data_IF_425885606605
#
_entry.id   IF_425885606605
#
_cell.length_a   1.000
_cell.length_b   1.000
_cell.length_c   1.000
_cell.angle_alpha   90.00
_cell.angle_beta   90.00
_cell.angle_gamma   90.00
#
_symmetry.space_group_name_H-M   'P 1'
#
loop_
_entity.id
_entity.type
_entity.pdbx_description
1 polymer ?
#
# COMPACT_ATOMS: atom_id res chain seq x y z
N UNK A 1 -3.90 11.75 -14.09
CA UNK A 1 -3.62 10.28 -14.30
C UNK A 1 -2.30 9.64 -14.29
N UNK A 2 -1.09 10.05 -14.71
CA UNK A 2 0.19 8.92 -14.76
C UNK A 2 0.31 9.09 -13.52
N UNK A 3 0.40 9.64 -12.30
CA UNK A 3 0.85 9.80 -11.14
C UNK A 3 0.18 8.55 -10.12
N UNK A 4 -1.11 8.26 -10.26
CA UNK A 4 -2.07 7.27 -9.74
C UNK A 4 -1.44 5.90 -10.02
N UNK A 5 -0.89 5.93 -11.23
CA UNK A 5 -0.55 4.76 -11.82
C UNK A 5 1.07 4.37 -11.21
N UNK A 6 1.40 5.04 -10.86
CA UNK A 6 3.09 4.35 -9.93
C UNK A 6 2.89 4.33 -8.46
N UNK A 7 1.79 4.94 -8.04
CA UNK A 7 1.33 4.79 -6.43
C UNK A 7 1.05 3.21 -6.60
N UNK A 8 0.14 2.81 -7.08
CA UNK A 8 -0.41 1.51 -7.36
C UNK A 8 0.24 0.39 -7.51
N UNK A 9 1.06 1.18 -8.16
CA UNK A 9 2.71 -0.25 -8.32
C UNK A 9 3.38 -0.49 -7.14
N UNK A 10 3.39 0.64 -6.41
CA UNK A 10 4.98 0.45 -5.45
C UNK A 10 4.33 -0.35 -3.96
N UNK A 11 2.48 0.09 -4.16
CA UNK A 11 1.77 -0.97 -3.15
C UNK A 11 1.84 -2.35 -3.49
N UNK A 12 0.88 -2.21 -4.51
CA UNK A 12 1.50 -3.90 -5.08
C UNK A 12 2.93 -4.49 -5.32
N UNK A 13 3.78 -4.15 -5.11
CA UNK A 13 5.06 -5.02 -5.04
C UNK A 13 5.77 -4.82 -3.22
N UNK A 14 4.74 -4.28 -2.60
CA UNK A 14 4.93 -4.77 -1.24
C UNK A 14 4.85 -5.49 -1.03
N UNK A 15 3.29 -5.64 -1.52
CA UNK A 15 2.71 -6.93 -1.14
C UNK A 15 3.06 -8.18 -2.01
N UNK A 16 3.78 -8.09 -3.32
CA UNK A 16 4.54 -9.18 -3.93
C UNK A 16 5.67 -9.40 -3.57
N UNK A 17 6.79 -8.42 -2.32
CA UNK A 17 7.43 -8.86 -1.30
C UNK A 17 7.43 -9.54 -0.29
N UNK A 18 6.11 -9.88 0.19
CA UNK A 18 5.72 -10.07 1.73
C UNK A 18 4.91 -11.59 1.17
N UNK A 19 4.08 -11.47 -0.14
CA UNK A 19 4.00 -12.83 -0.27
C UNK A 19 3.99 -13.23 -1.96
N UNK A 20 4.24 -14.60 -2.48
CA UNK A 20 4.66 -14.87 -4.20
C UNK A 20 3.23 -13.86 -5.14
N UNK A 21 2.08 -13.92 -4.27
CA UNK A 21 0.93 -13.56 -5.03
C UNK A 21 0.01 -12.23 -4.18
N UNK A 22 -0.83 -11.65 -5.20
CA UNK A 22 -1.74 -10.63 -4.76
C UNK A 22 -3.04 -10.49 -4.86
N UNK A 23 -3.83 -10.33 -4.49
CA UNK A 23 -5.53 -10.04 -4.91
C UNK A 23 -5.63 -8.96 -4.90
N UNK A 24 -6.94 -8.24 -5.94
CA UNK A 24 -7.20 -6.87 -5.83
C UNK A 24 -8.27 -7.05 -6.42
N UNK A 25 -9.13 -5.88 -6.16
CA UNK A 25 -10.60 -5.87 -6.70
C UNK A 25 -11.36 -4.60 -6.42
N UNK A 26 -12.19 -4.51 -6.64
CA UNK A 26 -13.27 -3.10 -6.63
C UNK A 26 -14.26 -3.10 -5.70
N UNK A 27 -14.91 -2.86 -4.90
CA UNK A 27 -15.97 -2.69 -3.95
C UNK A 27 -16.83 -1.61 -4.12
N UNK A 28 -18.43 -1.34 -3.49
CA UNK A 28 -18.95 -0.58 -3.55
C UNK A 28 -17.69 1.46 -2.76
N UNK A 29 -17.08 0.75 -2.05
CA UNK A 29 -15.86 2.01 -1.42
C UNK A 29 -14.70 2.42 -2.43
N UNK A 30 -13.97 1.54 -3.05
CA UNK A 30 -12.91 1.56 -3.69
C UNK A 30 -12.51 0.35 -4.48
N UNK A 31 -11.10 0.90 -4.93
CA UNK A 31 -9.94 -0.35 -4.91
C UNK A 31 -9.39 -0.85 -3.63
N UNK A 32 -9.03 -2.42 -3.57
CA UNK A 32 -8.30 -2.76 -2.74
C UNK A 32 -7.76 -4.08 -3.14
N UNK A 33 -6.88 -3.91 -2.62
CA UNK A 33 -5.45 -4.91 -2.97
C UNK A 33 -5.04 -5.54 -1.43
N UNK A 34 -4.90 -6.88 -1.68
CA UNK A 34 -4.75 -7.69 -0.54
C UNK A 34 -3.10 -8.71 -0.65
N UNK A 35 -2.80 -9.14 0.18
CA UNK A 35 -1.66 -10.15 0.36
C UNK A 35 -2.03 -11.34 1.41
N UNK A 36 -1.01 -12.43 1.02
CA UNK A 36 -1.70 -13.85 2.16
C UNK A 36 -0.21 -13.60 3.14
N UNK A 37 0.65 -12.75 3.00
CA UNK A 37 2.02 -12.94 3.84
C UNK A 37 1.72 -12.77 5.49
N UNK A 38 3.09 -12.20 5.91
CA UNK A 38 2.77 -11.88 7.60
C UNK A 38 2.27 -10.98 8.25
N UNK A 39 2.14 -9.67 7.36
CA UNK A 39 1.23 -8.62 7.39
C UNK A 39 2.55 -7.43 7.49
N UNK A 40 1.96 -6.28 7.90
CA UNK A 40 2.67 -5.09 7.76
C UNK A 40 2.59 -4.70 9.56
N UNK A 41 4.13 -4.07 10.32
CA UNK A 41 4.08 -3.51 11.64
C UNK A 41 3.93 -2.11 10.98
N UNK A 42 3.09 -1.48 12.48
CA UNK A 42 2.81 -0.23 12.68
C UNK A 42 4.18 0.72 12.08
N UNK A 43 5.49 -0.05 12.66
CA UNK A 43 6.32 1.16 12.98
C UNK A 43 6.94 1.20 11.36
N UNK A 44 6.42 0.35 10.26
CA UNK A 44 6.41 0.40 8.51
C UNK A 44 6.22 1.41 8.15
N UNK A 45 4.69 1.83 8.96
CA UNK A 45 4.22 3.19 8.78
C UNK A 45 4.62 4.21 8.51
N UNK A 46 5.37 4.67 10.28
CA UNK A 46 6.26 5.79 10.52
C UNK A 46 7.12 6.11 9.73
N UNK A 47 7.23 7.58 9.79
CA UNK A 47 8.37 7.89 8.51
C UNK A 47 9.20 8.34 9.85
N UNK A 48 10.51 7.59 9.30
CA UNK A 48 11.60 7.43 10.49
C UNK A 48 13.15 6.67 9.02
N UNK A 49 14.32 6.58 10.24
CA UNK A 49 15.11 6.06 9.40
C UNK A 49 15.10 4.76 8.56
N UNK A 50 15.43 4.74 7.44
CA UNK A 50 14.60 3.49 6.60
C UNK A 50 15.65 2.20 6.82
N UNK A 51 15.33 1.16 7.28
CA UNK A 51 15.52 -0.24 7.32
C UNK A 51 15.95 -0.63 5.85
N UNK A 52 16.83 -1.27 5.43
CA UNK A 52 17.69 -1.60 4.58
C UNK A 52 17.04 -3.11 4.41
N UNK A 53 15.76 -3.71 3.26
CA UNK A 53 15.96 -4.56 2.90
C UNK A 53 17.05 -5.48 2.30
N UNK A 54 17.56 -6.66 2.45
CA UNK A 54 18.43 -7.38 2.08
C UNK A 54 18.14 -7.16 0.18
N UNK A 55 19.34 -7.26 -0.45
CA UNK A 55 19.25 -7.02 -2.02
C UNK A 55 18.50 -8.11 -2.66
N UNK A 56 18.11 -9.22 -2.38
CA UNK A 56 16.81 -10.07 -3.12
C UNK A 56 15.42 -9.49 -3.00
N UNK A 57 15.38 -8.33 -2.65
CA UNK A 57 13.64 -7.84 -2.21
C UNK A 57 13.72 -6.89 -3.22
N UNK A 58 12.22 -6.86 -3.63
CA UNK A 58 12.09 -6.14 -4.86
C UNK A 58 11.80 -4.73 -4.70
N UNK A 59 11.80 -4.17 -3.46
CA UNK A 59 11.98 -2.71 -2.41
C UNK A 59 12.95 -2.42 -1.62
N UNK A 60 13.71 -1.64 -2.14
CA UNK A 60 15.12 -1.74 -1.05
C UNK A 60 14.58 -0.51 0.20
N UNK A 61 13.83 -0.17 0.14
CA UNK A 61 13.97 0.81 1.18
C UNK A 61 12.46 0.68 1.97
N UNK A 62 11.85 -0.05 1.10
CA UNK A 62 10.46 -0.25 2.28
C UNK A 62 9.90 1.08 2.18
N UNK A 63 9.79 2.43 1.78
CA UNK A 63 9.37 3.06 1.58
C UNK A 63 8.56 3.53 0.61
N UNK A 64 8.30 3.14 -0.61
CA UNK A 64 7.25 2.93 -1.02
C UNK A 64 5.83 3.11 -0.98
N UNK A 65 5.50 2.19 -0.20
CA UNK A 65 4.33 2.19 0.69
C UNK A 65 3.84 3.34 1.19
N UNK A 66 4.77 3.72 2.06
CA UNK A 66 4.59 5.54 2.80
C UNK A 66 4.32 6.21 1.70
N UNK A 67 5.10 6.80 0.84
CA UNK A 67 5.24 7.51 -0.59
C UNK A 67 3.75 7.29 -1.10
N UNK A 68 3.84 5.96 -1.81
CA UNK A 68 2.39 5.85 -2.41
C UNK A 68 0.49 6.27 -1.24
N UNK A 69 1.15 5.66 -0.03
CA UNK A 69 0.06 5.69 0.79
C UNK A 69 -0.36 7.74 1.03
N UNK A 70 0.92 8.45 1.13
CA UNK A 70 0.82 9.62 1.14
C UNK A 70 0.76 10.82 -0.26
N UNK A 71 1.02 9.79 -1.28
CA UNK A 71 0.18 10.91 -2.30
C UNK A 71 -0.94 10.61 -2.95
N UNK A 72 -1.49 9.12 -2.63
CA UNK A 72 -2.99 8.72 -2.17
C UNK A 72 -3.75 9.70 -1.19
N UNK A 73 -3.29 10.18 -0.17
CA UNK A 73 -4.07 11.21 0.58
C UNK A 73 -4.07 12.72 0.34
N UNK A 74 -2.85 12.84 -0.66
CA UNK A 74 -2.69 14.36 -1.43
C UNK A 74 -3.93 14.51 -2.58
N UNK A 75 -4.16 13.60 -3.01
CA UNK A 75 -4.90 13.61 -4.12
C UNK A 75 -6.12 13.23 -3.80
N UNK A 76 -6.54 13.04 -2.79
CA UNK A 76 -7.88 13.57 -2.05
C UNK A 76 -9.05 11.93 -1.47
N UNK A 77 -7.99 11.07 -1.67
CA UNK A 77 -8.56 9.29 -1.51
C UNK A 77 -8.13 8.86 -0.28
N UNK A 78 -9.07 8.81 0.42
CA UNK A 78 -8.66 7.93 1.94
C UNK A 78 -8.15 6.66 1.39
N UNK A 79 -6.99 6.12 2.48
CA UNK A 79 -5.85 4.73 2.32
C UNK A 79 -6.22 4.34 4.58
N UNK A 80 -7.27 3.11 3.86
CA UNK A 80 -7.56 2.38 5.14
C UNK A 80 -6.68 1.07 4.59
N UNK A 81 -5.77 0.09 5.76
CA UNK A 81 -5.16 -0.59 5.84
C UNK A 81 -5.19 -1.58 7.10
N UNK A 82 -6.00 -2.84 6.44
CA UNK A 82 -6.20 -4.12 7.55
C UNK A 82 -4.42 -4.40 7.13
N UNK A 83 -4.14 -5.32 8.76
CA UNK A 83 -2.94 -6.11 8.85
C UNK A 83 -3.30 -7.30 9.97
N UNK A 84 -2.25 -8.05 10.44
CA UNK A 84 -2.31 -9.13 11.62
C UNK A 84 -2.73 -8.04 12.41
N UNK A 85 -3.83 -8.03 13.32
CA UNK A 85 -4.22 -7.77 14.27
C UNK A 85 -4.41 -5.80 14.72
N UNK A 86 -4.06 -5.59 13.69
CA UNK A 86 -4.31 -3.89 13.55
C UNK A 86 -5.38 -3.78 12.04
N UNK A 87 -5.99 -2.01 12.60
CA UNK A 87 -6.46 -1.56 11.31
C UNK A 87 -5.35 -0.13 11.23
N UNK A 88 -5.65 0.45 10.36
CA UNK A 88 -4.80 1.40 9.81
C UNK A 88 -5.37 2.62 9.09
N UNK A 89 -5.07 4.09 9.23
CA UNK A 89 -6.27 4.81 8.68
C UNK A 89 -4.72 6.15 8.10
N UNK A 90 -4.42 6.03 7.05
CA UNK A 90 -3.38 7.25 6.83
C UNK A 90 -4.21 8.99 6.53
N UNK A 91 -3.99 9.53 6.95
CA UNK A 91 -4.65 10.73 7.04
C UNK A 91 -3.15 12.18 7.60
N UNK A 92 -4.12 13.28 6.90
CA UNK A 92 -3.02 14.63 7.43
C UNK A 92 -3.52 15.32 8.39
N UNK A 93 -3.40 15.52 9.72
CA UNK A 93 -3.46 16.00 11.15
C UNK A 93 -2.83 17.61 11.31
N UNK A 94 -3.56 18.90 11.49
CA UNK A 94 -3.15 19.78 11.23
C UNK A 94 -2.65 20.40 13.06
N UNK A 95 -1.32 20.24 13.04
CA UNK A 95 -0.77 20.49 14.40
C UNK A 95 -0.14 22.02 14.36
N UNK A 96 -0.68 22.32 15.98
CA UNK A 96 -0.03 23.54 16.34
C UNK A 96 1.18 23.85 16.52
N UNK A 97 2.21 24.26 15.58
CA UNK A 97 3.48 24.44 16.13
C UNK A 97 3.75 26.30 16.26
N UNK A 98 4.84 26.98 15.57
CA UNK A 98 5.01 28.12 15.45
C UNK A 98 4.46 29.00 14.79
N UNK A 99 2.88 28.40 14.34
CA UNK A 99 1.86 28.25 13.44
C UNK A 99 0.92 27.24 13.51
N UNK A 100 0.97 26.84 11.89
CA UNK A 100 0.16 25.41 11.60
C UNK A 100 1.04 24.54 10.93
N UNK A 101 1.00 23.71 11.22
CA UNK A 101 1.32 22.49 10.01
C UNK A 101 0.45 21.41 9.70
N UNK A 102 0.52 20.67 8.62
CA UNK A 102 -0.04 19.42 7.99
C UNK A 102 0.83 18.53 8.25
N UNK A 103 0.67 17.30 9.16
CA UNK A 103 1.59 16.18 9.46
C UNK A 103 0.68 15.48 8.77
N UNK A 104 1.39 14.43 7.96
CA UNK A 104 1.28 13.01 7.99
C UNK A 104 1.41 12.15 9.36
N UNK A 105 -0.19 11.46 9.32
CA UNK A 105 0.00 10.44 10.68
C UNK A 105 -0.56 9.32 10.14
N UNK A 106 -0.23 8.03 10.63
CA UNK A 106 -0.79 6.49 10.30
C UNK A 106 -1.58 6.52 12.03
N UNK A 107 -3.26 6.59 11.97
CA UNK A 107 -4.09 6.62 12.87
C UNK A 107 -3.87 4.88 12.77
N UNK A 108 -4.17 4.08 14.12
CA UNK A 108 -4.61 2.72 13.94
C UNK A 108 -4.98 2.68 15.50
N UNK A 109 -5.99 1.39 15.33
CA UNK A 109 -6.26 0.58 16.30
C UNK A 109 -6.37 -1.07 16.59
N UNK A 110 -6.27 -1.52 17.88
CA UNK A 110 -6.41 -2.88 17.75
C UNK A 110 -7.53 -3.86 17.39
N UNK A 111 -7.72 -4.98 15.95
CA UNK A 111 -8.64 -5.44 14.97
C UNK A 111 -7.67 -5.55 14.27
N UNK A 112 -8.65 -5.43 12.47
CA UNK A 112 -7.85 -6.49 11.66
C UNK A 112 -7.84 -7.45 11.53
N UNK A 113 -7.31 -8.63 10.16
CA UNK A 113 -7.13 -9.09 9.74
C UNK A 113 -6.48 -10.53 10.87
N UNK A 114 -6.60 -11.95 9.97
CA UNK A 114 -6.00 -13.12 10.99
C UNK A 114 -5.05 -13.37 10.08
N UNK A 115 -4.55 -12.79 8.89
CA UNK A 115 -3.22 -13.35 7.89
C UNK A 115 -3.32 -12.29 7.08
N UNK A 116 -2.09 -11.33 6.28
CA UNK A 116 -1.85 -10.62 5.22
C UNK A 116 -2.23 -9.33 5.38
N UNK A 117 -2.08 -8.62 4.14
CA UNK A 117 -2.75 -7.01 4.20
C UNK A 117 -3.46 -6.47 3.50
N UNK A 118 -4.55 -5.78 3.91
CA UNK A 118 -5.15 -5.45 2.61
C UNK A 118 -5.00 -3.88 2.88
N UNK A 119 -4.53 -3.31 1.41
CA UNK A 119 -4.89 -1.84 1.79
C UNK A 119 -6.20 -1.63 0.34
N UNK A 120 -6.95 -0.39 0.97
CA UNK A 120 -8.42 -0.42 0.80
C UNK A 120 -8.10 1.63 0.23
N UNK A 121 -8.18 1.53 -0.83
CA UNK A 121 -8.51 2.90 -1.24
C UNK A 121 -9.72 3.62 -1.97
N UNK A 122 -9.71 4.30 -0.84
CA UNK A 122 -11.64 4.52 -0.96
C UNK A 122 -11.40 5.64 -1.90
N UNK A 123 -12.63 5.86 -2.69
CA UNK A 123 -13.11 6.38 -3.77
C UNK A 123 -12.30 6.29 -5.39
N UNK A 124 -11.21 5.61 -5.22
CA UNK A 124 -10.29 4.91 -6.48
C UNK A 124 -11.06 4.02 -7.61
N UNK A 125 -11.44 4.42 -8.48
CA UNK A 125 -12.38 3.69 -9.77
C UNK A 125 -11.28 3.40 -10.94
N UNK A 126 -9.94 3.80 -10.91
CA UNK A 126 -8.87 3.88 -11.96
C UNK A 126 -8.52 2.82 -11.78
N UNK A 127 -7.74 1.76 -12.92
CA UNK A 127 -7.23 0.48 -13.35
C UNK A 127 -5.81 -0.10 -11.94
N UNK A 128 -6.49 -0.95 -11.76
CA UNK A 128 -5.25 -1.44 -10.90
C UNK A 128 -3.98 -2.15 -11.28
N UNK A 129 -3.98 -1.37 -12.91
CA UNK A 129 -2.69 -1.93 -13.24
C UNK A 129 -1.83 -3.30 -13.62
N UNK A 130 -2.97 -4.31 -13.35
CA UNK A 130 -2.99 -5.87 -13.44
C UNK A 130 -1.69 -6.11 -14.74
N UNK A 131 -1.87 -5.24 -15.89
CA UNK A 131 -1.16 -5.21 -17.14
C UNK A 131 0.13 -5.01 -17.15
N UNK A 132 1.03 -4.48 -16.32
CA UNK A 132 2.37 -4.13 -16.05
C UNK A 132 3.19 -4.65 -15.16
N UNK A 133 2.24 -6.06 -14.59
CA UNK A 133 2.80 -6.93 -13.57
C UNK A 133 3.24 -8.04 -14.46
N UNK A 134 3.99 -8.68 -14.47
CA UNK A 134 4.38 -10.09 -14.99
C UNK A 134 3.62 -11.53 -14.19
N UNK A 135 3.67 -10.67 -12.99
CA UNK A 135 2.58 -12.06 -11.93
C UNK A 135 0.78 -11.80 -12.12
N UNK A 136 0.47 -13.15 -12.30
CA UNK A 136 -0.89 -13.11 -12.52
C UNK A 136 -1.09 -13.15 -14.27
N UNK A 137 -0.29 -12.89 -14.77
CA UNK A 137 -0.26 -13.33 -16.56
C UNK A 137 -0.87 -14.72 -16.66
N UNK A 138 -1.56 -14.78 -17.36
CA UNK A 138 -2.59 -16.15 -17.70
C UNK A 138 -1.53 -16.99 -18.56
N UNK A 139 -1.00 -18.16 -18.34
CA UNK A 139 -0.20 -19.04 -18.64
C UNK A 139 -0.05 -19.09 -20.07
N UNK A 140 -0.30 -18.88 -21.18
CA UNK A 140 -0.37 -18.63 -22.63
C UNK A 140 0.25 -16.99 -22.76
N UNK A 141 0.67 -16.38 -21.68
CA UNK A 141 1.04 -14.84 -22.41
C UNK A 141 2.58 -14.92 -21.94
N UNK A 142 2.52 -15.80 -20.62
CA UNK A 142 4.51 -16.32 -20.52
C UNK A 142 5.05 -16.91 -21.94
N UNK A 143 5.51 -16.14 -22.84
CA UNK A 143 6.32 -16.52 -23.95
C UNK A 143 7.74 -17.12 -23.55
N UNK A 144 7.75 -18.05 -23.18
CA UNK A 144 9.22 -19.13 -22.52
C UNK A 144 9.89 -19.22 -23.65
N UNK A 145 10.80 -18.67 -23.74
CA UNK A 145 11.98 -19.58 -24.75
C UNK A 145 12.51 -20.99 -24.27
#
# INVERSE_FOLDING_TARGET
>A
MACSNRLTRDIVQNALDESEAYQFGYDEEGLWITDKGKGVAVADFLLGPPKMKPDYARGKFGEGMKIAALALVRMGYSVHIETVGRELWVVFLEQKINGTAETLAALWRPGGIGTGTMFHIIGYRGSAFEKNFAVNLPKMAVLAQ
#
